data_IF_836165263197
#
_entry.id   IF_836165263197
#
_cell.length_a   1.000
_cell.length_b   1.000
_cell.length_c   1.000
_cell.angle_alpha   90.00
_cell.angle_beta   90.00
_cell.angle_gamma   90.00
#
_symmetry.space_group_name_H-M   'P 1'
#
loop_
_entity.id
_entity.type
_entity.pdbx_description
1 polymer ?
#
# COMPACT_ATOMS: atom_id res chain seq x y z
N UNK A 1 -27.96 -55.28 -3.61
CA UNK A 1 -26.70 -54.77 -4.49
C UNK A 1 -26.13 -54.01 -5.70
N UNK A 2 -27.01 -54.52 -6.93
CA UNK A 2 -26.90 -53.95 -8.36
C UNK A 2 -27.50 -52.72 -8.32
N UNK A 3 -28.40 -52.06 -7.53
CA UNK A 3 -28.97 -51.01 -7.81
C UNK A 3 -28.26 -49.97 -7.69
N UNK A 4 -27.15 -50.27 -6.36
CA UNK A 4 -26.45 -49.47 -5.81
C UNK A 4 -24.92 -49.21 -6.69
N UNK A 5 -24.44 -49.81 -7.53
CA UNK A 5 -23.51 -49.67 -8.55
C UNK A 5 -24.21 -48.55 -9.87
N UNK A 6 -25.22 -49.45 -9.95
CA UNK A 6 -25.65 -48.19 -11.47
C UNK A 6 -25.72 -46.81 -10.90
N UNK A 7 -26.32 -46.73 -9.93
CA UNK A 7 -26.41 -44.99 -8.97
C UNK A 7 -24.97 -44.06 -9.09
N UNK A 8 -24.01 -45.20 -8.41
CA UNK A 8 -22.60 -44.54 -8.36
C UNK A 8 -22.24 -44.27 -9.55
N UNK A 9 -22.19 -45.21 -10.68
CA UNK A 9 -22.02 -45.18 -11.70
C UNK A 9 -22.57 -43.86 -12.87
N UNK A 10 -24.20 -43.63 -12.75
CA UNK A 10 -25.19 -42.68 -13.12
C UNK A 10 -24.43 -41.06 -12.32
N UNK A 11 -23.71 -41.15 -11.11
CA UNK A 11 -23.20 -39.56 -10.89
C UNK A 11 -22.05 -39.59 -10.97
N UNK A 12 -21.28 -40.44 -11.41
CA UNK A 12 -20.01 -40.26 -12.03
C UNK A 12 -19.86 -39.69 -13.18
N UNK A 13 -20.85 -40.08 -14.04
CA UNK A 13 -21.11 -40.06 -15.64
C UNK A 13 -21.48 -38.42 -15.93
N UNK A 14 -22.39 -37.88 -15.05
CA UNK A 14 -22.95 -36.75 -14.63
C UNK A 14 -21.82 -35.68 -14.38
N UNK A 15 -21.09 -36.17 -13.33
CA UNK A 15 -20.05 -35.51 -12.54
C UNK A 15 -18.51 -34.91 -13.65
N UNK A 16 -17.98 -36.39 -14.70
CA UNK A 16 -17.10 -35.94 -15.52
C UNK A 16 -17.95 -35.62 -16.96
N UNK A 17 -19.32 -35.50 -17.40
CA UNK A 17 -19.68 -34.40 -18.55
C UNK A 17 -19.87 -32.94 -18.00
N UNK A 18 -19.89 -32.19 -17.14
CA UNK A 18 -19.40 -31.09 -16.17
C UNK A 18 -18.49 -30.68 -16.75
N UNK A 19 -17.50 -31.42 -16.93
CA UNK A 19 -16.05 -30.82 -17.47
C UNK A 19 -15.30 -30.90 -18.57
N UNK A 20 -16.62 -30.80 -20.07
CA UNK A 20 -16.28 -31.03 -21.03
C UNK A 20 -17.00 -29.28 -21.44
N UNK A 21 -17.91 -28.89 -20.68
CA UNK A 21 -18.27 -27.23 -20.94
C UNK A 21 -16.89 -26.47 -20.78
N UNK A 22 -16.63 -26.61 -21.88
CA UNK A 22 -15.72 -25.09 -22.14
C UNK A 22 -16.66 -24.07 -22.44
N UNK A 23 -16.18 -22.93 -21.52
CA UNK A 23 -16.80 -21.65 -21.81
C UNK A 23 -16.26 -20.84 -23.01
N UNK A 24 -16.80 -20.99 -24.18
CA UNK A 24 -16.09 -20.24 -25.18
C UNK A 24 -16.13 -18.49 -24.82
N UNK A 25 -14.83 -17.78 -24.50
CA UNK A 25 -14.80 -16.66 -24.76
C UNK A 25 -15.01 -16.54 -26.29
N UNK A 26 -16.20 -15.40 -26.14
CA UNK A 26 -16.17 -14.27 -26.86
C UNK A 26 -15.82 -13.24 -27.23
N UNK A 27 -14.44 -13.66 -28.04
CA UNK A 27 -13.28 -12.19 -27.61
C UNK A 27 -14.08 -11.30 -29.03
N UNK A 28 -14.09 -10.20 -28.28
CA UNK A 28 -14.91 -8.62 -28.80
C UNK A 28 -13.40 -8.02 -29.55
N UNK A 29 -14.26 -8.53 -30.97
CA UNK A 29 -12.95 -8.12 -32.05
C UNK A 29 -11.96 -6.58 -31.14
N UNK A 30 -10.28 -7.12 -31.27
CA UNK A 30 -9.97 -5.54 -30.83
C UNK A 30 -9.53 -4.57 -31.78
N UNK A 31 -10.72 -3.41 -31.27
CA UNK A 31 -10.40 -2.49 -32.48
C UNK A 31 -9.38 -1.22 -32.06
N UNK A 32 -8.33 -0.53 -32.61
CA UNK A 32 -7.65 -0.02 -32.70
C UNK A 32 -7.94 0.92 -31.76
N UNK A 33 -8.48 1.85 -32.03
CA UNK A 33 -9.15 2.53 -30.52
C UNK A 33 -9.42 2.07 -29.55
N UNK A 34 -9.87 0.97 -29.12
CA UNK A 34 -9.58 -0.02 -27.70
C UNK A 34 -8.39 -0.50 -27.48
N UNK A 35 -7.69 -0.58 -28.13
CA UNK A 35 -6.47 -1.07 -28.15
C UNK A 35 -5.13 0.29 -27.11
N UNK A 36 -5.55 1.39 -28.09
CA UNK A 36 -5.09 2.07 -27.76
C UNK A 36 -5.57 2.62 -26.18
N UNK A 37 -6.86 2.98 -26.66
CA UNK A 37 -7.17 3.58 -25.08
C UNK A 37 -6.81 2.00 -23.35
N UNK A 38 -6.73 1.39 -23.93
CA UNK A 38 -6.33 0.41 -22.95
C UNK A 38 -4.85 0.25 -22.63
N UNK A 39 -4.15 0.59 -23.94
CA UNK A 39 -2.23 1.14 -23.68
C UNK A 39 -2.39 2.12 -22.55
N UNK A 40 -3.40 3.04 -22.82
CA UNK A 40 -3.20 4.62 -22.46
C UNK A 40 -3.14 3.90 -20.32
N UNK A 41 -4.17 3.53 -20.44
CA UNK A 41 -5.25 2.98 -18.70
C UNK A 41 -3.64 2.58 -18.22
N UNK A 42 -3.39 0.81 -19.07
CA UNK A 42 -2.88 -0.07 -18.15
C UNK A 42 -1.16 0.07 -18.12
N UNK A 43 -0.74 1.13 -18.95
CA UNK A 43 0.92 1.57 -19.54
C UNK A 43 1.69 1.59 -18.18
N UNK A 44 2.64 1.10 -17.69
CA UNK A 44 2.81 0.99 -16.16
C UNK A 44 4.09 2.01 -17.01
N UNK A 45 4.70 2.29 -17.52
CA UNK A 45 5.67 3.02 -17.79
C UNK A 45 4.90 4.70 -17.60
N UNK A 46 4.03 4.72 -18.41
CA UNK A 46 3.04 6.51 -18.50
C UNK A 46 2.51 6.75 -16.42
N UNK A 47 2.53 5.31 -15.92
CA UNK A 47 2.14 5.77 -14.49
C UNK A 47 3.37 6.11 -13.82
N UNK A 48 4.51 5.25 -14.05
CA UNK A 48 5.55 5.77 -13.18
C UNK A 48 6.44 7.11 -13.82
N UNK A 49 6.16 7.27 -14.59
CA UNK A 49 6.58 8.75 -15.32
C UNK A 49 5.38 10.00 -14.48
N UNK A 50 4.25 10.10 -14.23
CA UNK A 50 3.35 10.45 -13.61
C UNK A 50 3.49 10.25 -12.22
N UNK A 51 4.27 9.51 -11.92
CA UNK A 51 4.56 9.53 -10.47
C UNK A 51 5.85 9.95 -9.80
N UNK A 52 6.57 10.27 -10.91
CA UNK A 52 7.95 11.03 -10.59
C UNK A 52 7.65 12.28 -11.04
N UNK A 53 6.81 12.56 -11.56
CA UNK A 53 6.52 14.11 -12.14
C UNK A 53 6.15 14.69 -10.80
N UNK A 54 5.04 13.82 -10.18
CA UNK A 54 4.02 14.00 -8.77
C UNK A 54 4.98 14.42 -7.95
N UNK A 55 5.87 13.50 -7.65
CA UNK A 55 6.74 13.44 -6.70
C UNK A 55 8.36 14.86 -6.81
N UNK A 56 8.54 15.00 -8.16
CA UNK A 56 9.33 16.20 -8.23
C UNK A 56 8.50 17.57 -7.77
N UNK A 57 6.86 17.42 -8.20
CA UNK A 57 6.26 18.66 -7.39
C UNK A 57 5.90 18.94 -6.46
N UNK A 58 6.19 18.26 -5.27
CA UNK A 58 6.55 17.45 -3.55
C UNK A 58 7.74 18.41 -3.42
N UNK A 59 8.49 18.43 -4.35
CA UNK A 59 9.66 19.38 -3.92
C UNK A 59 9.36 20.38 -3.51
N UNK A 60 9.44 20.80 -2.71
CA UNK A 60 9.26 22.54 -2.51
C UNK A 60 10.72 23.37 -3.13
N UNK A 61 10.52 24.97 -3.37
CA UNK A 61 11.88 25.65 -3.33
C UNK A 61 12.25 25.77 -2.25
N UNK A 62 13.59 25.34 -2.34
CA UNK A 62 14.44 25.61 -0.75
C UNK A 62 14.86 26.80 -0.89
N UNK A 63 14.21 27.92 -1.78
CA UNK A 63 15.19 29.03 -2.04
C UNK A 63 14.63 30.01 -0.67
N UNK A 64 13.82 29.97 0.16
CA UNK A 64 14.00 30.67 1.20
C UNK A 64 13.24 30.27 2.22
N UNK A 65 12.39 29.18 2.50
CA UNK A 65 11.99 28.70 3.88
C UNK A 65 13.23 28.44 4.60
N UNK A 66 12.66 28.86 6.12
CA UNK A 66 12.98 28.73 7.22
C UNK A 66 12.95 27.41 7.46
N UNK A 67 14.27 26.70 7.69
CA UNK A 67 14.57 25.57 8.42
C UNK A 67 12.99 25.06 9.11
N UNK A 68 12.51 23.90 8.86
CA UNK A 68 10.93 24.05 9.57
C UNK A 68 11.11 23.90 10.91
N UNK A 69 10.65 24.38 12.06
CA UNK A 69 10.91 24.13 13.50
C UNK A 69 10.76 22.39 13.61
N UNK A 70 11.40 22.06 14.41
CA UNK A 70 11.69 20.62 14.86
C UNK A 70 10.77 20.58 16.96
N UNK A 71 9.48 19.91 17.19
CA UNK A 71 9.44 20.05 17.93
C UNK A 71 9.96 18.65 18.69
N UNK A 72 10.01 18.58 20.01
CA UNK A 72 10.81 16.93 20.53
C UNK A 72 10.19 17.57 22.00
N UNK A 73 10.26 15.63 22.06
CA UNK A 73 9.65 15.41 23.82
C UNK A 73 11.00 14.51 24.01
N UNK A 74 11.54 14.58 25.39
CA UNK A 74 12.86 14.22 25.82
C UNK A 74 12.22 13.06 27.51
N UNK A 75 12.83 12.47 27.95
CA UNK A 75 12.64 11.81 29.52
C UNK A 75 14.15 11.91 29.89
N UNK A 76 14.73 12.24 30.89
CA UNK A 76 15.75 12.30 31.03
C UNK A 76 15.97 11.23 32.71
N UNK A 77 16.48 10.92 32.92
CA UNK A 77 17.02 10.01 34.29
C UNK A 77 15.49 9.07 34.41
N UNK A 78 15.45 8.23 34.19
CA UNK A 78 14.06 7.61 33.81
C UNK A 78 14.42 6.23 34.22
N UNK A 79 14.23 5.55 35.52
CA UNK A 79 14.82 4.62 36.22
C UNK A 79 14.65 3.70 35.56
N UNK A 80 15.58 2.41 35.54
CA UNK A 80 15.50 1.27 34.69
C UNK A 80 15.01 -0.04 35.11
N UNK A 81 14.58 -0.05 36.40
CA UNK A 81 13.73 -0.73 37.30
C UNK A 81 12.74 -1.15 37.06
N UNK A 82 12.03 -0.38 37.55
CA UNK A 82 10.98 0.00 37.57
C UNK A 82 9.62 1.14 36.35
N UNK A 83 10.86 2.01 35.39
CA UNK A 83 10.13 2.50 34.39
C UNK A 83 9.30 3.63 35.17
N UNK A 84 9.33 4.22 36.63
CA UNK A 84 8.68 5.22 36.78
C UNK A 84 8.51 6.25 37.06
N UNK A 85 7.87 6.90 36.84
CA UNK A 85 7.93 9.17 36.24
C UNK A 85 8.16 9.57 37.58
N UNK A 86 7.68 8.65 38.87
CA UNK A 86 7.08 9.45 39.65
C UNK A 86 8.20 8.80 41.35
N UNK A 87 9.12 7.79 40.75
CA UNK A 87 9.68 7.22 42.20
C UNK A 87 10.71 8.08 42.49
N UNK A 88 11.22 8.87 41.47
CA UNK A 88 13.02 9.49 41.71
C UNK A 88 12.37 10.99 41.52
N UNK A 89 13.03 11.90 42.52
CA UNK A 89 12.28 13.54 42.03
C UNK A 89 13.43 13.69 41.10
N UNK A 90 14.36 13.32 40.03
CA UNK A 90 14.94 13.68 38.88
C UNK A 90 14.43 13.05 37.93
N UNK A 91 13.87 12.53 37.80
CA UNK A 91 12.82 12.19 36.67
C UNK A 91 12.25 13.38 36.06
N UNK A 92 12.89 13.98 34.60
CA UNK A 92 12.36 14.96 34.46
C UNK A 92 11.67 14.83 32.60
N UNK A 93 10.62 15.40 32.37
CA UNK A 93 9.93 15.34 31.08
C UNK A 93 10.62 16.55 30.30
N UNK A 94 10.93 16.49 29.37
CA UNK A 94 11.18 17.61 28.89
C UNK A 94 10.65 18.04 27.15
N UNK A 95 9.97 19.30 26.93
CA UNK A 95 9.12 19.36 25.92
C UNK A 95 9.67 20.77 25.30
N UNK A 96 9.52 21.03 24.04
CA UNK A 96 10.30 21.92 23.44
C UNK A 96 9.97 22.23 21.55
N UNK A 97 10.48 23.25 20.94
CA UNK A 97 10.09 23.21 19.71
C UNK A 97 11.88 24.20 19.33
N UNK A 98 12.53 23.79 18.29
CA UNK A 98 14.10 24.40 18.30
C UNK A 98 13.41 24.72 16.35
N UNK A 99 14.42 25.88 15.87
CA UNK A 99 13.94 26.44 14.92
C UNK A 99 15.47 27.15 14.80
N UNK A 100 16.36 27.04 13.85
CA UNK A 100 17.62 27.39 13.16
C UNK A 100 17.19 28.97 12.66
N UNK A 101 17.72 29.97 13.20
CA UNK A 101 17.67 31.74 12.32
C UNK A 101 19.16 31.67 11.78
N UNK A 102 18.91 32.47 10.69
CA UNK A 102 20.25 32.52 10.00
C UNK A 102 20.43 33.77 10.83
N UNK A 103 21.74 34.52 10.36
CA UNK A 103 22.55 35.70 10.72
C UNK A 103 21.42 36.74 9.65
N UNK A 104 22.19 38.14 10.62
CA UNK A 104 20.72 39.54 10.15
C UNK A 104 22.30 39.76 8.38
#
# INVERSE_FOLDING_TARGET
MKNCIHSVAATCLSLLAMLWTSPGYTQEALTLDKAIHEALNTHPGLKASKTHADALSFVPDQVNTLPEPRAFLNLQNIPTDSFSFTQENMTQIQTGVQQVFPFP
#
